data_IF_859690821919
#
_entry.id   IF_859690821919
#
_cell.length_a   1.000
_cell.length_b   1.000
_cell.length_c   1.000
_cell.angle_alpha   90.00
_cell.angle_beta   90.00
_cell.angle_gamma   90.00
#
_symmetry.space_group_name_H-M   'P 1'
#
loop_
_entity.id
_entity.type
_entity.pdbx_description
1 polymer ?
#
# COMPACT_ATOMS: atom_id res chain seq x y z
N UNK A 1 10.86 16.48 11.90
CA UNK A 1 10.48 14.81 11.85
C UNK A 1 8.82 14.67 12.24
N UNK A 2 8.27 15.48 13.62
CA UNK A 2 7.12 16.03 14.09
C UNK A 2 6.09 16.14 12.68
N UNK A 3 6.28 16.64 12.12
CA UNK A 3 5.72 17.78 11.12
C UNK A 3 5.52 16.64 9.60
N UNK A 4 6.56 15.74 9.60
CA UNK A 4 6.31 14.82 8.55
C UNK A 4 5.55 13.58 8.61
N UNK A 5 5.68 13.05 9.88
CA UNK A 5 5.29 12.11 10.62
C UNK A 5 3.31 12.72 10.89
N UNK A 6 2.95 14.04 11.09
CA UNK A 6 1.64 14.20 11.21
C UNK A 6 1.40 14.90 9.73
N UNK A 7 1.91 15.07 9.00
CA UNK A 7 1.57 14.64 7.20
C UNK A 7 1.74 14.18 6.41
N UNK A 8 2.29 12.41 7.08
CA UNK A 8 2.05 10.91 6.37
C UNK A 8 0.68 10.87 7.04
N UNK A 9 0.19 10.93 8.13
CA UNK A 9 -1.16 10.53 8.80
C UNK A 9 -2.00 11.27 8.45
N UNK A 10 -2.28 12.48 8.22
CA UNK A 10 -3.01 13.18 6.76
C UNK A 10 -3.52 12.76 5.93
N UNK A 11 -2.43 12.30 4.79
CA UNK A 11 -2.37 11.77 3.74
C UNK A 11 -3.15 10.38 4.07
N UNK A 12 -2.21 9.72 4.51
CA UNK A 12 -3.14 8.34 5.01
C UNK A 12 -4.90 8.26 5.62
N UNK A 13 -5.05 9.30 6.12
CA UNK A 13 -6.61 9.53 6.69
C UNK A 13 -7.15 9.79 5.41
N UNK A 14 -6.52 10.86 4.80
CA UNK A 14 -7.56 11.15 3.52
C UNK A 14 -7.33 9.65 2.58
N UNK A 15 -6.74 9.18 2.35
CA UNK A 15 -6.96 8.01 1.37
C UNK A 15 -7.79 6.76 2.25
N UNK A 16 -7.71 6.46 3.88
CA UNK A 16 -8.67 5.99 4.26
C UNK A 16 -9.97 6.27 3.92
N UNK A 17 -10.34 7.63 3.83
CA UNK A 17 -11.60 8.05 3.84
C UNK A 17 -11.88 7.57 2.38
N UNK A 18 -10.90 7.98 1.85
CA UNK A 18 -11.54 7.85 0.03
C UNK A 18 -11.94 6.50 -0.12
N UNK A 19 -11.29 5.56 0.13
CA UNK A 19 -11.41 3.95 0.02
C UNK A 19 -12.72 3.51 1.04
N UNK A 20 -13.30 4.31 1.90
CA UNK A 20 -14.23 3.94 2.33
C UNK A 20 -15.43 4.18 1.85
N UNK A 21 -15.17 5.70 1.26
CA UNK A 21 -15.96 6.01 0.19
C UNK A 21 -16.85 5.63 -0.98
N UNK A 22 -15.35 4.70 -1.78
CA UNK A 22 -15.42 3.77 -2.46
C UNK A 22 -15.99 2.67 -2.39
N UNK A 23 -15.83 1.63 -0.99
CA UNK A 23 -16.31 1.03 -0.85
C UNK A 23 -18.17 1.23 -0.49
N UNK A 24 -18.67 2.23 -0.02
CA UNK A 24 -20.23 2.22 -0.03
C UNK A 24 -20.24 2.82 -1.40
N UNK A 25 -19.49 3.81 -2.49
CA UNK A 25 -20.30 3.57 -3.72
C UNK A 25 -19.43 3.41 -4.61
N UNK A 26 -18.77 1.98 -5.18
CA UNK A 26 -17.89 1.43 -6.04
C UNK A 26 -18.19 2.24 -7.51
N UNK A 27 -18.18 3.33 -7.79
CA UNK A 27 -18.43 4.26 -9.25
C UNK A 27 -17.13 5.00 -9.71
N UNK A 28 -16.87 4.72 -10.82
CA UNK A 28 -15.95 5.42 -11.69
C UNK A 28 -15.29 6.46 -11.12
N UNK A 29 -16.08 7.29 -10.49
CA UNK A 29 -15.79 8.86 -10.38
C UNK A 29 -15.32 8.55 -8.78
N UNK A 30 -15.81 7.77 -7.64
CA UNK A 30 -15.05 7.50 -6.61
C UNK A 30 -13.84 6.64 -6.90
N UNK A 31 -13.66 5.86 -7.71
CA UNK A 31 -12.73 5.16 -7.80
C UNK A 31 -11.13 6.20 -8.52
N UNK A 32 -11.78 7.05 -9.73
CA UNK A 32 -11.12 8.13 -9.82
C UNK A 32 -10.44 8.66 -8.91
N UNK A 33 -11.31 9.17 -8.15
CA UNK A 33 -10.95 10.70 -6.66
C UNK A 33 -10.06 9.35 -5.85
N UNK A 34 -10.51 8.51 -5.37
CA UNK A 34 -9.22 7.61 -4.76
C UNK A 34 -7.99 7.26 -5.04
N UNK A 35 -7.71 7.28 -6.45
CA UNK A 35 -6.34 7.50 -7.45
C UNK A 35 -6.19 8.91 -7.36
N UNK A 36 -7.02 9.97 -7.54
CA UNK A 36 -6.48 11.18 -7.60
C UNK A 36 -5.38 11.11 -5.83
N UNK A 37 -5.90 11.01 -4.88
CA UNK A 37 -5.52 11.17 -3.43
C UNK A 37 -4.60 10.14 -3.09
N UNK A 38 -4.75 8.79 -3.91
CA UNK A 38 -3.10 8.04 -3.85
C UNK A 38 -1.98 9.00 -4.59
N UNK A 39 -2.27 9.43 -5.64
CA UNK A 39 -1.52 10.48 -6.70
C UNK A 39 -0.46 11.67 -5.50
N UNK A 40 -1.54 12.44 -5.00
CA UNK A 40 -1.13 13.42 -4.09
C UNK A 40 -0.46 13.19 -2.94
N UNK A 41 -0.72 11.60 -2.16
CA UNK A 41 0.46 11.22 -1.21
C UNK A 41 1.90 10.80 -1.67
N UNK A 42 1.59 10.43 -2.96
CA UNK A 42 2.43 10.05 -3.40
C UNK A 42 3.48 10.90 -3.73
N UNK A 43 3.09 12.18 -4.37
CA UNK A 43 3.62 13.42 -4.70
C UNK A 43 4.34 14.22 -3.76
N UNK A 44 3.54 14.13 -2.41
CA UNK A 44 3.56 14.81 -1.37
C UNK A 44 4.78 14.35 -0.50
N UNK A 45 5.29 12.70 -0.74
CA UNK A 45 6.22 12.18 -0.07
C UNK A 45 5.86 10.99 0.82
N UNK A 46 4.38 10.87 0.86
CA UNK A 46 4.05 10.11 1.68
C UNK A 46 4.40 8.55 1.44
N UNK A 47 4.25 7.85 3.02
CA UNK A 47 4.81 6.20 3.44
C UNK A 47 3.29 5.78 3.83
N UNK A 48 3.77 4.79 3.38
CA UNK A 48 3.27 3.23 3.61
C UNK A 48 4.36 2.32 4.63
N UNK A 49 3.15 1.64 5.57
CA UNK A 49 4.20 0.62 6.29
C UNK A 49 4.04 -0.51 5.23
N UNK A 50 5.18 -1.41 4.61
CA UNK A 50 5.13 -2.30 3.55
C UNK A 50 5.96 -3.57 5.00
N UNK A 51 4.80 -4.67 4.38
CA UNK A 51 5.13 -6.26 5.08
C UNK A 51 6.61 -6.68 4.16
N UNK A 52 7.61 -7.13 5.04
CA UNK A 52 8.98 -7.49 4.78
C UNK A 52 9.32 -8.91 5.04
N UNK A 53 9.93 -9.67 4.13
CA UNK A 53 10.47 -10.67 4.57
C UNK A 53 11.82 -10.88 5.77
N UNK A 54 12.09 -11.66 6.40
CA UNK A 54 12.88 -11.85 7.20
C UNK A 54 13.58 -13.08 7.16
N UNK A 55 14.74 -13.33 6.26
CA UNK A 55 15.34 -14.46 5.92
C UNK A 55 16.41 -14.55 6.82
N UNK A 56 16.63 -15.60 8.03
CA UNK A 56 17.82 -15.85 8.30
C UNK A 56 19.08 -15.34 7.17
N UNK A 57 20.14 -15.05 7.92
CA UNK A 57 21.30 -14.98 7.07
C UNK A 57 21.31 -14.36 5.75
N UNK A 58 20.46 -13.52 5.50
CA UNK A 58 20.19 -12.46 4.20
C UNK A 58 20.10 -11.19 5.06
N UNK A 59 21.29 -10.60 4.91
CA UNK A 59 21.82 -9.44 5.92
C UNK A 59 21.29 -7.93 5.27
N UNK A 60 20.90 -7.82 3.95
CA UNK A 60 20.89 -6.42 3.71
C UNK A 60 19.62 -6.23 2.59
N UNK A 61 19.18 -7.40 2.18
CA UNK A 61 18.13 -6.89 1.39
C UNK A 61 16.74 -7.14 1.82
N UNK A 62 16.14 -5.61 2.11
CA UNK A 62 14.61 -6.00 2.51
C UNK A 62 13.57 -6.30 1.02
N UNK A 63 12.55 -7.51 1.64
CA UNK A 63 12.45 -7.61 0.30
C UNK A 63 11.14 -7.94 0.75
N UNK A 64 9.72 -7.43 0.04
CA UNK A 64 8.48 -6.94 0.66
C UNK A 64 7.42 -8.48 0.61
N UNK A 65 7.19 -9.38 1.57
CA UNK A 65 6.35 -10.26 1.64
C UNK A 65 5.46 -10.28 0.68
N UNK A 66 5.81 -11.39 -0.14
CA UNK A 66 4.51 -11.87 -1.14
C UNK A 66 3.44 -12.66 -1.07
N UNK A 67 2.07 -12.30 -0.63
CA UNK A 67 0.75 -13.13 -0.37
C UNK A 67 0.47 -13.77 -1.75
N UNK A 68 -0.22 -14.96 -1.38
CA UNK A 68 -0.93 -15.26 -2.43
C UNK A 68 -2.62 -15.90 -2.14
N UNK A 69 -3.25 -14.57 -3.20
CA UNK A 69 -4.72 -14.67 -3.19
C UNK A 69 -5.55 -16.23 -3.58
N UNK A 70 -6.60 -16.21 -3.20
CA UNK A 70 -7.33 -17.44 -3.10
C UNK A 70 -7.10 -17.52 -4.50
N UNK A 71 -7.60 -17.27 -5.79
CA UNK A 71 -7.18 -16.38 -7.28
C UNK A 71 -5.91 -16.82 -7.86
N UNK A 72 -5.10 -17.04 -6.89
CA UNK A 72 -3.81 -17.74 -7.27
C UNK A 72 -2.57 -16.40 -7.69
N UNK A 73 -3.57 -15.08 -7.62
CA UNK A 73 -2.84 -14.15 -7.81
C UNK A 73 -1.36 -13.86 -6.46
N UNK A 74 -0.69 -13.26 -6.95
CA UNK A 74 0.96 -12.75 -5.78
C UNK A 74 0.76 -11.12 -5.38
N UNK A 75 1.01 -10.75 -5.12
CA UNK A 75 0.69 -9.31 -3.78
C UNK A 75 1.78 -8.91 -2.98
N UNK A 76 2.15 -7.76 -2.86
CA UNK A 76 2.32 -7.18 -1.82
C UNK A 76 1.29 -6.67 -0.82
N UNK A 77 1.31 -6.52 0.46
CA UNK A 77 1.12 -6.29 1.29
C UNK A 77 1.67 -4.75 2.21
N UNK A 78 0.85 -4.07 1.97
CA UNK A 78 1.04 -2.22 2.66
C UNK A 78 -0.13 -1.87 3.00
N UNK A 79 0.06 -1.18 4.83
CA UNK A 79 -0.86 -0.39 5.45
C UNK A 79 -0.32 1.26 5.53
N UNK A 80 -1.41 1.69 5.90
CA UNK A 80 -1.87 3.57 6.17
C UNK A 80 -1.11 3.70 7.61
N UNK A 81 -1.36 2.42 8.68
CA UNK A 81 -0.96 2.76 9.91
C UNK A 81 -0.99 1.65 10.39
N UNK A 82 -0.62 1.99 11.81
CA UNK A 82 0.11 0.46 12.40
C UNK A 82 -1.70 0.01 12.90
N UNK A 83 -2.58 0.92 13.24
CA UNK A 83 -3.42 0.19 13.36
C UNK A 83 -4.46 -0.74 12.26
N UNK A 84 -4.21 -0.73 11.18
CA UNK A 84 -4.47 -1.11 9.99
C UNK A 84 -3.55 -2.87 9.95
N UNK A 85 -2.51 -2.07 10.55
CA UNK A 85 -1.20 -3.31 10.57
C UNK A 85 -1.57 -4.61 11.45
N UNK A 86 -2.22 -3.97 12.57
CA UNK A 86 -2.75 -4.80 13.92
C UNK A 86 -3.73 -5.99 13.55
N UNK A 87 -4.67 -5.32 12.57
CA UNK A 87 -5.79 -5.93 12.40
C UNK A 87 -5.41 -7.27 11.54
N UNK A 88 -3.96 -7.27 11.13
CA UNK A 88 -3.68 -8.88 10.26
C UNK A 88 -4.26 -9.98 11.47
N UNK A 89 -4.56 -11.28 10.87
CA UNK A 89 -5.18 -12.53 12.28
C UNK A 89 -3.49 -13.00 12.68
N UNK A 90 -2.86 -13.01 11.56
CA UNK A 90 -1.43 -13.09 11.34
C UNK A 90 -0.64 -12.24 11.98
N UNK A 91 0.19 -12.46 12.99
CA UNK A 91 1.48 -11.18 13.63
C UNK A 91 2.72 -11.39 11.83
N UNK A 92 2.13 -10.01 11.49
CA UNK A 92 3.44 -9.24 10.55
C UNK A 92 4.50 -8.91 11.36
N UNK A 93 5.72 -9.54 11.50
CA UNK A 93 6.64 -9.43 12.50
C UNK A 93 7.77 -8.85 11.87
N UNK A 94 8.02 -7.86 10.27
CA UNK A 94 8.87 -7.38 9.94
C UNK A 94 8.30 -6.32 9.24
N UNK A 95 8.31 -4.45 9.44
CA UNK A 95 7.48 -3.85 8.78
C UNK A 95 8.83 -3.20 8.36
N UNK A 96 8.47 -2.01 7.34
CA UNK A 96 9.51 -0.76 7.48
C UNK A 96 8.64 0.54 6.76
N UNK A 97 8.70 1.43 6.77
CA UNK A 97 8.23 2.37 6.23
C UNK A 97 9.23 2.45 4.75
N UNK A 98 7.95 2.78 3.73
CA UNK A 98 8.40 3.07 2.52
C UNK A 98 7.57 4.05 1.43
N UNK A 99 8.48 4.81 1.12
CA UNK A 99 8.19 6.29 0.11
C UNK A 99 6.78 5.12 -0.75
N UNK A 100 5.51 5.94 -1.09
CA UNK A 100 4.98 5.34 -1.88
C UNK A 100 5.45 5.45 -3.02
N UNK A 101 5.87 6.18 -4.05
CA UNK A 101 6.90 6.36 -5.03
C UNK A 101 7.78 5.15 -5.61
N UNK A 102 8.73 5.30 -4.56
CA UNK A 102 9.76 4.24 -4.70
C UNK A 102 8.86 2.91 -4.56
N UNK A 103 7.76 2.60 -3.66
CA UNK A 103 7.16 1.03 -3.58
C UNK A 103 6.43 0.98 -4.67
N UNK A 104 5.88 2.36 -5.51
CA UNK A 104 5.50 1.66 -6.61
C UNK A 104 6.52 1.39 -8.23
N UNK A 105 7.44 2.27 -8.06
CA UNK A 105 8.73 1.50 -8.88
C UNK A 105 9.03 0.25 -8.08
N UNK A 106 8.88 -0.62 -7.95
CA UNK A 106 10.14 -1.42 -7.13
C UNK A 106 8.43 -2.50 -7.49
N UNK A 107 7.07 -1.89 -7.86
CA UNK A 107 5.70 -3.47 -7.78
C UNK A 107 5.93 -3.39 -9.15
N UNK A 108 6.06 -1.99 -9.76
CA UNK A 108 6.46 -2.19 -11.35
C UNK A 108 7.48 -3.11 -12.08
N UNK A 109 8.39 -3.15 -11.19
CA UNK A 109 9.79 -3.55 -11.66
C UNK A 109 9.65 -5.35 -11.45
N UNK A 110 8.79 -5.83 -10.30
CA UNK A 110 8.54 -7.03 -10.03
C UNK A 110 7.65 -7.64 -10.58
N UNK A 111 8.37 -8.70 -11.86
CA UNK A 111 7.58 -9.62 -12.75
C UNK A 111 6.41 -10.70 -11.37
N UNK A 112 7.12 -11.18 -10.56
CA UNK A 112 6.40 -11.91 -9.78
C UNK A 112 4.85 -11.51 -9.05
N UNK A 113 4.68 -10.58 -9.04
CA UNK A 113 3.61 -9.97 -8.43
C UNK A 113 2.94 -9.10 -9.71
N UNK A 114 1.16 -9.19 -8.91
CA UNK A 114 0.21 -8.37 -9.93
C UNK A 114 0.40 -6.97 -9.59
N UNK A 115 0.62 -6.45 -7.91
CA UNK A 115 0.54 -5.31 -7.70
C UNK A 115 0.55 -5.28 -6.19
N UNK A 116 -0.30 -4.45 -5.43
CA UNK A 116 -0.09 -4.11 -4.32
C UNK A 116 -1.27 -3.99 -3.66
N UNK A 117 -1.78 -4.60 -2.39
CA UNK A 117 -2.80 -4.79 -1.52
C UNK A 117 -2.97 -3.99 -0.31
N UNK A 118 -3.48 -2.49 -0.08
CA UNK A 118 -3.73 -1.84 0.79
C UNK A 118 -4.26 -2.04 1.78
N UNK A 119 -3.47 -1.94 2.52
CA UNK A 119 -5.06 -2.50 3.85
C UNK A 119 -5.97 -3.38 3.73
N UNK A 120 -4.91 -4.71 3.79
CA UNK A 120 -6.05 -6.34 3.06
C UNK A 120 -6.78 -6.66 4.39
N UNK A 121 -7.05 -6.19 5.47
CA UNK A 121 -8.05 -6.49 6.86
C UNK A 121 -9.34 -5.57 6.77
N UNK A 122 -9.08 -3.78 6.38
CA UNK A 122 -10.00 -3.21 6.53
C UNK A 122 -9.64 -2.03 5.24
N UNK A 123 -10.62 -1.25 4.63
CA UNK A 123 -9.92 -0.05 4.24
C UNK A 123 -9.21 -1.03 2.90
N UNK A 124 -9.84 -1.80 2.30
CA UNK A 124 -8.79 -2.51 2.02
C UNK A 124 -8.96 -1.95 0.19
N UNK A 125 -7.55 -1.67 -1.00
CA UNK A 125 -7.61 -1.48 -2.23
C UNK A 125 -6.67 -2.05 -2.31
N UNK A 126 -6.78 -2.59 -3.63
CA UNK A 126 -6.30 -3.46 -4.15
C UNK A 126 -5.96 -2.45 -5.77
N UNK A 127 -4.15 -2.28 -5.84
CA UNK A 127 -3.54 -2.04 -6.80
C UNK A 127 -2.84 -2.65 -7.74
N UNK A 128 -3.58 -2.88 -8.69
CA UNK A 128 -2.75 -3.76 -9.60
C UNK A 128 -2.01 -2.75 -10.61
N UNK A 129 -0.99 -3.25 -11.17
CA UNK A 129 -0.06 -2.22 -12.23
C UNK A 129 -0.36 -1.39 -13.05
N UNK A 130 -2.22 -2.13 -13.65
CA UNK A 130 -2.47 -1.18 -14.42
C UNK A 130 -2.85 0.27 -13.80
N UNK A 131 -3.85 0.21 -12.38
CA UNK A 131 -3.99 1.24 -11.52
C UNK A 131 -2.61 1.87 -11.48
N UNK A 132 -1.50 1.44 -10.85
CA UNK A 132 -0.56 1.88 -10.05
C UNK A 132 0.03 2.61 -12.06
N UNK A 133 0.43 2.32 -12.82
CA UNK A 133 0.38 3.00 -13.99
C UNK A 133 -0.55 4.37 -14.20
N UNK A 134 -1.52 4.71 -13.76
CA UNK A 134 -2.63 5.46 -13.91
C UNK A 134 -1.93 6.41 -13.16
N UNK A 135 -1.72 6.07 -11.72
CA UNK A 135 -1.61 6.94 -10.68
C UNK A 135 -0.19 7.43 -11.01
N UNK A 136 0.88 7.17 -11.55
CA UNK A 136 2.44 7.39 -11.74
C UNK A 136 2.36 6.65 -13.51
N UNK A 137 1.66 7.69 -14.08
CA UNK A 137 2.29 7.55 -15.92
C UNK A 137 3.81 7.78 -16.03
#
# INVERSE_FOLDING_TARGET
>A
MKMQEDENRRLNQALEDAVQGLQQAPTQEQLAHTLTVVRRAMQAGGQWIAAVETTPGASDVLRPKIVQTADGGRWWYAFTSFDEQMKSPDAVKSTFWADINSLFDAALAAEEIQGIILNPWHCTLQLDKTLIRIIKP
#
